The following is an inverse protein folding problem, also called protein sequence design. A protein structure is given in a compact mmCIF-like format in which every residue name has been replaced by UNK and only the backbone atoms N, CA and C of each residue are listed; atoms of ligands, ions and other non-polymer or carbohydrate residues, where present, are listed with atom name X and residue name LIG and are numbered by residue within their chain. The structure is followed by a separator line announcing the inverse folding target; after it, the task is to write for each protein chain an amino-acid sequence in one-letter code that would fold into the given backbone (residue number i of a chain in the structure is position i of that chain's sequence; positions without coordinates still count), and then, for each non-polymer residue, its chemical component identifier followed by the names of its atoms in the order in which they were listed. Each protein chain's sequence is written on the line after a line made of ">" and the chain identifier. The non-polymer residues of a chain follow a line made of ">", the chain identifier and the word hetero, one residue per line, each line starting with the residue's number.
data_IF_118643546377
#
_entry.id   IF_118643546377
#
_cell.length_a   1.000
_cell.length_b   1.000
_cell.length_c   1.000
_cell.angle_alpha   90.00
_cell.angle_beta   90.00
_cell.angle_gamma   90.00
#
_symmetry.space_group_name_H-M   'P 1'
#
loop_
_entity.id
_entity.type
_entity.pdbx_description
1 polymer ?
#
# COMPACT_ATOMS: atom_id res chain seq x y z
N UNK A 1 -2.62 3.09 13.11
CA UNK A 1 -3.64 1.97 12.32
C UNK A 1 -4.25 3.42 11.18
N UNK A 2 -4.13 3.50 10.36
CA UNK A 2 -5.33 4.15 9.51
C UNK A 2 -5.20 3.36 8.27
N UNK A 3 -6.51 3.16 7.32
CA UNK A 3 -6.95 2.42 6.63
C UNK A 3 -7.41 3.40 5.34
N UNK A 4 -6.87 3.39 4.12
CA UNK A 4 -7.42 3.81 3.07
C UNK A 4 -7.98 2.83 2.23
N UNK A 5 -9.42 3.30 1.36
CA UNK A 5 -9.97 2.69 1.06
C UNK A 5 -9.52 3.40 -1.02
N UNK A 6 -9.19 2.59 -1.62
CA UNK A 6 -8.76 3.36 -2.64
C UNK A 6 -9.37 2.34 -4.09
N UNK A 7 -9.85 2.62 -4.90
CA UNK A 7 -9.67 1.99 -6.00
C UNK A 7 -8.92 1.97 -7.22
N UNK A 8 -7.92 0.80 -7.34
CA UNK A 8 -7.15 0.75 -8.59
C UNK A 8 -7.99 -0.03 -9.50
N UNK A 9 -7.64 0.71 -11.07
CA UNK A 9 -7.76 -0.75 -11.78
C UNK A 9 -9.54 -1.27 -11.90
N UNK A 10 -10.34 -0.77 -11.25
CA UNK A 10 -11.98 -1.71 -11.20
C UNK A 10 -11.75 -2.50 -9.75
N UNK A 11 -10.94 -2.43 -8.96
CA UNK A 11 -10.67 -2.87 -8.07
C UNK A 11 -10.52 -2.13 -6.81
N UNK A 12 -11.76 -2.89 -5.61
CA UNK A 12 -11.59 -1.81 -4.24
C UNK A 12 -10.38 -2.87 -3.90
N UNK A 13 -9.63 -1.67 -3.11
CA UNK A 13 -8.26 -2.38 -2.50
C UNK A 13 -8.20 -1.64 -1.05
N UNK A 14 -8.09 -2.11 -0.54
CA UNK A 14 -7.74 -1.82 1.28
C UNK A 14 -6.28 -1.76 1.41
N UNK A 15 -5.71 -0.53 2.05
CA UNK A 15 -4.25 0.13 2.42
C UNK A 15 -4.54 0.67 3.49
N UNK A 16 -4.13 -0.10 4.53
CA UNK A 16 -3.94 -0.07 5.71
C UNK A 16 -2.08 0.22 6.17
N UNK A 17 -2.19 1.51 6.54
CA UNK A 17 -0.78 2.48 6.90
C UNK A 17 -1.06 2.04 8.79
N UNK A 18 0.58 1.36 8.64
CA UNK A 18 0.64 1.38 10.43
C UNK A 18 2.23 2.12 10.67
N UNK A 19 1.95 2.95 11.97
CA UNK A 19 3.62 3.52 12.28
C UNK A 19 4.88 2.06 13.12
N UNK A 20 5.56 2.12 12.51
CA UNK A 20 6.61 0.58 13.36
C UNK A 20 7.75 1.87 13.74
N UNK A 21 8.32 0.89 14.67
CA UNK A 21 9.30 1.63 15.80
C UNK A 21 10.95 1.53 14.77
N UNK A 22 10.26 1.20 13.59
CA UNK A 22 11.67 1.76 12.88
C UNK A 22 11.84 2.54 12.57
N UNK A 23 13.50 3.35 12.51
CA UNK A 23 13.56 4.18 12.45
C UNK A 23 14.04 5.12 10.77
N UNK A 24 14.52 3.95 10.09
CA UNK A 24 14.33 4.29 8.69
C UNK A 24 13.19 4.59 7.83
N UNK A 25 12.20 3.84 8.38
CA UNK A 25 10.79 3.31 7.74
C UNK A 25 9.79 3.58 8.75
N UNK A 26 9.50 4.79 9.27
CA UNK A 26 8.70 4.54 10.34
C UNK A 26 7.10 4.47 9.74
N UNK A 27 6.81 3.90 8.64
CA UNK A 27 5.36 4.24 8.36
C UNK A 27 5.42 2.82 7.07
N UNK A 28 4.53 1.93 7.05
CA UNK A 28 4.42 0.64 6.72
C UNK A 28 3.32 0.18 6.12
N UNK A 29 2.93 0.63 5.20
CA UNK A 29 1.60 0.28 4.32
C UNK A 29 1.41 -0.89 3.73
N UNK A 30 0.14 -1.70 4.09
CA UNK A 30 -0.31 -2.87 3.60
C UNK A 30 -1.47 -2.98 2.44
N UNK A 31 -1.47 -3.16 1.16
CA UNK A 31 -2.71 -3.44 0.67
C UNK A 31 -3.41 -5.23 0.95
N UNK A 32 -4.65 -4.99 1.13
CA UNK A 32 -5.71 -6.08 1.15
C UNK A 32 -5.38 -7.10 0.01
N UNK A 33 -4.99 -6.49 -1.32
CA UNK A 33 -4.65 -7.25 -2.11
C UNK A 33 -3.38 -8.16 -1.99
N UNK A 34 -3.35 -9.39 -2.02
CA UNK A 34 -2.06 -10.22 -2.22
C UNK A 34 -1.04 -9.88 -1.33
N UNK A 35 -1.40 -9.09 0.14
CA UNK A 35 -0.81 -8.50 1.05
C UNK A 35 0.58 -7.95 0.21
N UNK A 36 0.19 -6.80 -0.58
CA UNK A 36 1.17 -6.51 -1.48
C UNK A 36 1.65 -5.26 0.13
N UNK A 37 2.84 -4.86 0.04
CA UNK A 37 3.45 -3.76 1.40
C UNK A 37 4.22 -2.70 0.16
N UNK A 38 4.68 -1.48 1.19
CA UNK A 38 4.62 -0.29 0.56
C UNK A 38 5.70 0.19 1.75
N UNK A 39 6.78 0.26 2.43
CA UNK A 39 7.62 1.01 3.37
C UNK A 39 8.04 2.44 2.89
N UNK A 40 7.39 3.68 4.12
CA UNK A 40 7.82 4.96 3.37
C UNK A 40 8.35 5.94 4.66
N UNK A 41 9.16 7.15 4.59
CA UNK A 41 9.49 8.04 5.51
C UNK A 41 7.61 8.56 6.17
N UNK A 42 6.76 9.03 5.41
CA UNK A 42 5.54 9.42 6.03
C UNK A 42 4.37 8.45 5.14
N UNK A 43 3.35 8.52 6.14
CA UNK A 43 2.27 7.86 5.60
C UNK A 43 2.14 8.17 4.40
N UNK A 44 2.28 9.24 3.41
CA UNK A 44 1.84 9.12 1.74
C UNK A 44 2.83 8.37 1.41
N UNK A 45 4.21 8.51 1.47
CA UNK A 45 4.55 7.75 0.84
C UNK A 45 4.94 6.24 1.08
N UNK A 46 4.69 5.84 2.11
CA UNK A 46 4.19 4.28 2.31
C UNK A 46 3.12 4.11 1.25
N UNK A 47 1.73 4.61 1.44
CA UNK A 47 0.97 4.49 1.09
C UNK A 47 1.27 4.32 -0.87
N UNK A 48 1.68 5.30 -1.16
CA UNK A 48 2.05 5.70 -2.42
C UNK A 48 2.72 4.67 -3.55
N UNK A 49 3.63 3.77 -2.49
CA UNK A 49 4.40 2.88 -2.83
C UNK A 49 3.50 1.19 -2.73
N UNK A 50 3.18 1.40 -1.68
CA UNK A 50 1.90 0.43 -1.55
C UNK A 50 0.96 0.23 -2.89
N UNK A 51 0.43 1.66 -3.20
CA UNK A 51 -0.26 1.71 -4.60
C UNK A 51 0.05 1.29 -5.57
N UNK A 52 1.75 2.04 -5.93
CA UNK A 52 1.82 2.00 -6.84
C UNK A 52 2.27 0.31 -7.27
N UNK A 53 2.83 -0.65 -6.55
CA UNK A 53 2.92 -1.98 -6.55
C UNK A 53 1.81 -2.38 -6.79
N UNK A 54 0.65 -1.94 -6.30
CA UNK A 54 -0.80 -2.62 -6.26
C UNK A 54 -1.16 -2.97 -8.08
N UNK A 55 -0.61 -1.23 -8.30
CA UNK A 55 -0.84 -1.11 -10.20
C UNK A 55 -0.26 -1.79 -10.96
N UNK A 56 1.05 -1.91 -10.30
CA UNK A 56 1.66 -2.79 -11.21
C UNK A 56 1.23 -4.69 -11.10
N UNK A 57 1.20 -5.22 -10.33
CA UNK A 57 0.79 -6.36 -9.81
C UNK A 57 -0.73 -6.59 -10.55
N UNK A 58 -1.31 -5.33 -10.59
CA UNK A 58 -2.76 -5.34 -11.84
C UNK A 58 -2.40 -5.78 -12.92
N UNK A 59 -1.68 -4.55 -13.71
CA UNK A 59 -0.98 -4.83 -14.64
C UNK A 59 -0.30 -5.94 -15.13
N UNK A 60 0.37 -6.44 -14.66
CA UNK A 60 1.19 -7.97 -14.51
C UNK A 60 -0.08 -8.88 -14.77
N UNK A 61 -1.19 -9.36 -13.67
CA UNK A 61 -1.84 -9.98 -13.52
C UNK A 61 -3.55 -9.47 -13.68
N UNK A 62 -3.52 -9.15 -15.00
CA UNK A 62 -5.31 -9.13 -15.32
C UNK A 62 -5.88 -10.45 -15.48
N UNK A 63 -6.34 -11.11 -14.28
CA UNK A 63 -7.27 -12.10 -14.47
C UNK A 63 -8.53 -11.81 -14.76
#
# INVERSE_FOLDING_TARGET
>A
METYHVTIMDKNIDITVNRTSNNEYPYYAVASYKNIDGAGKTVEEARKKCESAVKIELIMNPW
#
